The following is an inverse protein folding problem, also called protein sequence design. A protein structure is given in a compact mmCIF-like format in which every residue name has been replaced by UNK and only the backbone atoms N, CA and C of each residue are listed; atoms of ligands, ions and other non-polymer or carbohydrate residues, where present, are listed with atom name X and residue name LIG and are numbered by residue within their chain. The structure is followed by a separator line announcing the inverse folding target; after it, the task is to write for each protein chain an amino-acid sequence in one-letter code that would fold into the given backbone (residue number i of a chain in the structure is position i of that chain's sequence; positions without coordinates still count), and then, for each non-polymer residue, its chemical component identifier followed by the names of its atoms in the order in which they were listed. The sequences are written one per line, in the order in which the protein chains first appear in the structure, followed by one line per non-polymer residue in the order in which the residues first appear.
data_IF_145258014899
#
_entry.id   IF_145258014899
#
_cell.length_a   1.000
_cell.length_b   1.000
_cell.length_c   1.000
_cell.angle_alpha   90.00
_cell.angle_beta   90.00
_cell.angle_gamma   90.00
#
_symmetry.space_group_name_H-M   'P 1'
#
loop_
_entity.id
_entity.type
_entity.pdbx_description
1 polymer ?
#
# COMPACT_ATOMS: atom_id res chain seq x y z
N UNK A 1 -12.12 19.43 8.14
CA UNK A 1 -12.67 19.68 9.70
C UNK A 1 -11.79 21.16 10.34
N UNK A 2 -11.56 22.09 9.47
CA UNK A 2 -11.41 23.61 9.93
C UNK A 2 -12.15 24.66 8.62
N UNK A 3 -12.71 23.83 7.66
CA UNK A 3 -13.33 25.30 6.77
C UNK A 3 -12.23 25.58 5.72
N UNK A 4 -10.59 25.98 6.19
CA UNK A 4 -9.82 26.00 5.35
C UNK A 4 -9.77 25.63 4.18
N UNK A 5 -10.04 25.72 3.08
CA UNK A 5 -9.52 25.32 1.57
C UNK A 5 -8.05 25.39 1.26
N UNK A 6 -7.44 24.99 1.02
CA UNK A 6 -5.89 25.20 0.52
C UNK A 6 -6.31 26.70 -1.04
N UNK A 7 -4.91 27.45 -1.43
CA UNK A 7 -4.64 27.76 -2.40
C UNK A 7 -3.78 27.18 -3.32
N UNK A 8 -3.58 26.11 -3.02
CA UNK A 8 -2.83 24.75 -4.26
C UNK A 8 -3.57 23.87 -3.92
N UNK A 9 -3.14 23.25 -5.77
CA UNK A 9 -3.86 21.95 -5.47
C UNK A 9 -3.05 20.29 -4.56
N UNK A 10 -3.44 19.20 -4.32
CA UNK A 10 -3.03 18.55 -3.58
C UNK A 10 -3.34 17.67 -4.88
N UNK A 11 -2.28 17.07 -5.15
CA UNK A 11 -2.29 15.08 -6.30
C UNK A 11 -1.52 14.77 -5.31
N UNK A 12 -1.86 13.44 -5.39
CA UNK A 12 -0.70 12.51 -5.36
C UNK A 12 0.28 12.01 -6.27
N UNK A 13 1.33 11.74 -6.12
CA UNK A 13 2.97 11.51 -6.79
C UNK A 13 2.19 10.43 -7.93
N UNK A 14 1.21 9.82 -8.04
CA UNK A 14 0.47 8.95 -9.43
C UNK A 14 0.28 9.94 -10.10
N UNK A 15 -0.61 10.56 -9.63
CA UNK A 15 -1.30 11.85 -10.72
C UNK A 15 -0.57 12.69 -11.53
N UNK A 16 0.36 13.10 -10.57
CA UNK A 16 1.65 13.48 -11.24
C UNK A 16 2.53 13.08 -12.57
N UNK A 17 2.98 11.87 -11.98
CA UNK A 17 3.76 10.64 -12.89
C UNK A 17 2.94 10.38 -13.98
N UNK A 18 1.73 9.87 -13.77
CA UNK A 18 0.73 10.29 -15.11
C UNK A 18 0.62 11.37 -15.99
N UNK A 19 0.54 12.32 -15.47
CA UNK A 19 0.61 13.73 -16.39
C UNK A 19 1.73 13.84 -17.20
N UNK A 20 3.22 13.36 -16.78
CA UNK A 20 4.50 13.53 -17.13
C UNK A 20 4.72 12.75 -18.05
N UNK A 21 4.16 11.18 -17.52
CA UNK A 21 4.43 10.16 -18.55
C UNK A 21 3.82 10.71 -19.83
N UNK A 22 2.53 10.81 -20.13
CA UNK A 22 1.80 11.28 -20.97
C UNK A 22 1.67 12.41 -21.99
N UNK A 23 2.51 13.06 -21.32
CA UNK A 23 3.21 14.61 -21.64
C UNK A 23 4.49 14.19 -22.35
N UNK A 24 4.94 12.88 -22.47
CA UNK A 24 6.36 11.99 -22.77
C UNK A 24 7.63 13.00 -22.22
N UNK A 25 7.55 13.57 -20.99
CA UNK A 25 8.43 13.68 -19.80
C UNK A 25 9.68 12.72 -20.10
N UNK A 26 9.34 11.43 -20.03
CA UNK A 26 10.27 10.06 -19.29
C UNK A 26 9.19 9.42 -19.95
N UNK A 27 9.84 8.13 -20.34
CA UNK A 27 9.30 6.60 -20.45
C UNK A 27 9.67 5.73 -19.37
N UNK A 28 9.54 4.95 -19.22
CA UNK A 28 9.11 3.75 -18.54
C UNK A 28 10.26 2.52 -18.93
N UNK A 29 11.20 1.95 -18.64
CA UNK A 29 11.69 0.85 -18.95
C UNK A 29 10.82 -0.42 -18.24
N UNK A 30 9.96 -0.94 -19.21
CA UNK A 30 9.05 -2.25 -18.47
C UNK A 30 9.74 -3.30 -17.82
N UNK A 31 9.38 -3.74 -16.95
CA UNK A 31 9.91 -5.30 -16.39
C UNK A 31 9.40 -6.19 -16.81
N UNK A 32 10.00 -7.47 -17.03
CA UNK A 32 9.37 -8.81 -17.23
C UNK A 32 8.68 -9.93 -15.97
N UNK A 33 7.84 -8.98 -15.16
CA UNK A 33 7.22 -10.07 -13.85
C UNK A 33 5.61 -9.42 -13.86
N UNK A 34 4.92 -10.73 -13.29
CA UNK A 34 3.50 -10.63 -13.16
C UNK A 34 3.53 -9.55 -11.71
N UNK A 35 3.06 -8.40 -12.10
CA UNK A 35 2.46 -7.38 -10.91
C UNK A 35 0.96 -6.97 -10.46
N UNK A 36 0.56 -6.57 -9.73
CA UNK A 36 -0.89 -6.35 -9.35
C UNK A 36 -0.67 -5.12 -8.72
N UNK A 37 -1.73 -4.13 -8.33
CA UNK A 37 -1.79 -2.89 -7.56
C UNK A 37 -2.76 -3.18 -6.22
N UNK A 38 -2.19 -3.21 -4.97
CA UNK A 38 -3.57 -2.59 -3.72
C UNK A 38 -4.05 -1.59 -3.74
N UNK A 39 -5.18 -0.72 -4.17
CA UNK A 39 -5.67 0.38 -4.06
C UNK A 39 -5.80 0.72 -2.16
N UNK A 40 -4.92 2.08 -2.28
CA UNK A 40 -4.90 2.26 -0.65
C UNK A 40 -6.53 2.82 -0.38
N UNK A 41 -6.89 2.83 0.82
CA UNK A 41 -8.16 3.38 1.10
C UNK A 41 -8.27 4.65 1.43
N UNK A 42 -7.25 5.48 1.47
CA UNK A 42 -6.66 6.79 1.84
C UNK A 42 -6.67 7.50 0.43
N UNK A 43 -6.36 6.75 -0.74
CA UNK A 43 -6.26 7.11 -1.69
C UNK A 43 -7.14 7.01 -2.95
N UNK A 44 -7.77 5.83 -2.63
CA UNK A 44 -8.52 6.01 -3.76
C UNK A 44 -9.82 6.03 -3.04
N UNK A 45 -10.56 5.05 -2.02
CA UNK A 45 -11.99 5.86 -1.54
C UNK A 45 -12.28 7.10 -0.77
N UNK A 46 -10.62 7.67 -0.28
CA UNK A 46 -11.18 9.31 -0.08
C UNK A 46 -10.78 10.45 -0.56
N UNK A 47 -9.53 9.59 -1.48
CA UNK A 47 -8.93 10.51 -2.45
C UNK A 47 -9.33 10.45 -3.63
N UNK A 48 -10.06 10.00 -4.46
CA UNK A 48 -10.89 9.59 -5.99
C UNK A 48 -9.77 8.95 -6.85
N UNK A 49 -8.56 8.84 -6.41
CA UNK A 49 -6.97 8.26 -7.36
C UNK A 49 -7.34 6.78 -7.10
N UNK A 50 -7.99 6.44 -8.80
CA UNK A 50 -8.11 4.86 -9.22
C UNK A 50 -6.98 5.04 -10.42
N UNK A 51 -7.47 5.53 -11.61
CA UNK A 51 -6.57 5.60 -12.78
C UNK A 51 -5.08 5.40 -13.06
N UNK A 52 -4.84 6.63 -12.14
CA UNK A 52 -3.38 6.92 -12.29
C UNK A 52 -2.29 6.06 -12.01
N UNK A 53 -2.57 5.09 -10.93
CA UNK A 53 -2.01 4.05 -10.71
C UNK A 53 -2.23 2.78 -11.64
N UNK A 54 -3.20 2.84 -12.34
CA UNK A 54 -3.30 1.51 -13.44
C UNK A 54 -2.40 1.86 -14.48
N UNK A 55 -2.35 3.58 -15.10
CA UNK A 55 -1.57 3.90 -16.51
C UNK A 55 -0.33 3.32 -15.79
N UNK A 56 0.39 3.87 -15.11
CA UNK A 56 2.05 3.48 -14.78
C UNK A 56 2.10 1.97 -14.59
N UNK A 57 0.89 1.53 -13.75
CA UNK A 57 1.03 -0.28 -14.10
C UNK A 57 1.13 -0.65 -14.80
N UNK A 58 0.26 -0.83 -16.42
CA UNK A 58 0.32 -0.87 -17.21
C UNK A 58 1.43 -0.41 -18.32
N UNK A 59 2.14 0.25 -18.06
CA UNK A 59 3.78 0.68 -18.38
C UNK A 59 4.68 0.18 -17.81
N UNK A 60 4.59 -0.29 -16.50
CA UNK A 60 6.08 -0.92 -15.90
C UNK A 60 5.84 -2.25 -16.69
N UNK A 61 4.39 -2.87 -16.48
CA UNK A 61 4.43 -4.36 -17.16
C UNK A 61 3.70 -4.65 -18.17
N UNK A 62 3.63 -5.76 -18.46
CA UNK A 62 2.40 -6.59 -19.71
C UNK A 62 2.02 -7.26 -19.24
N UNK A 63 2.62 -7.83 -17.84
CA UNK A 63 1.79 -8.92 -16.76
C UNK A 63 1.15 -8.35 -16.06
N UNK A 64 0.73 -7.02 -16.20
CA UNK A 64 -0.02 -6.38 -14.59
C UNK A 64 -1.43 -7.30 -14.64
N UNK A 65 -1.93 -7.54 -13.25
CA UNK A 65 -3.13 -7.97 -12.93
C UNK A 65 -3.87 -7.12 -11.91
N UNK A 66 -5.09 -7.12 -12.21
CA UNK A 66 -5.94 -6.69 -10.92
C UNK A 66 -6.06 -7.63 -10.08
N UNK A 67 -5.81 -7.23 -8.80
CA UNK A 67 -7.20 -8.12 -7.45
C UNK A 67 -7.99 -8.29 -7.81
N UNK A 68 -8.74 -9.39 -7.43
CA UNK A 68 -10.41 -9.99 -7.59
C UNK A 68 -11.12 -8.77 -7.28
N UNK A 69 -10.42 -7.49 -5.57
CA UNK A 69 -11.39 -6.56 -5.19
C UNK A 69 -10.51 -5.58 -5.50
N UNK A 70 -10.56 -4.87 -6.69
CA UNK A 70 -10.00 -3.67 -6.68
C UNK A 70 -10.58 -2.28 -7.10
N UNK A 71 -10.11 -0.94 -6.93
CA UNK A 71 -11.07 0.05 -7.09
C UNK A 71 -11.61 0.70 -6.09
N UNK A 72 -12.86 1.30 -6.27
CA UNK A 72 -13.43 1.41 -5.26
C UNK A 72 -14.35 -0.03 -4.59
N UNK A 73 -14.23 -1.36 -5.07
CA UNK A 73 -14.31 -2.29 -4.12
C UNK A 73 -13.03 -2.67 -3.46
N UNK A 74 -12.17 -2.31 -3.43
CA UNK A 74 -10.93 -2.74 -3.09
C UNK A 74 -11.19 -3.05 -1.38
N UNK A 75 -10.53 -4.30 -1.03
CA UNK A 75 -10.54 -4.68 0.20
C UNK A 75 -9.45 -4.00 1.08
N UNK A 76 -9.40 -3.37 2.81
CA UNK A 76 -8.29 -2.99 3.14
C UNK A 76 -7.34 -3.62 3.55
N UNK A 77 -6.29 -3.55 3.37
CA UNK A 77 -4.75 -4.37 4.15
C UNK A 77 -4.74 -4.39 5.40
N UNK A 78 -6.01 -4.11 5.92
CA UNK A 78 -6.05 -4.12 7.70
C UNK A 78 -4.90 -3.59 8.70
N UNK A 79 -4.48 -2.29 7.75
CA UNK A 79 -3.18 -1.89 8.61
C UNK A 79 -3.95 -0.40 9.13
N UNK A 80 -4.87 0.41 8.47
CA UNK A 80 -4.83 1.78 8.79
C UNK A 80 -5.76 1.59 10.66
N UNK A 81 -6.18 3.26 10.86
CA UNK A 81 -6.74 3.09 11.85
C UNK A 81 -5.88 2.59 12.94
N UNK A 82 -4.34 2.68 12.83
CA UNK A 82 -3.86 2.66 14.36
C UNK A 82 -3.14 1.07 14.32
N UNK A 83 -3.64 -0.03 13.36
CA UNK A 83 -3.65 -1.40 14.05
C UNK A 83 -2.36 -1.82 13.41
N UNK A 84 -1.65 -1.51 12.35
CA UNK A 84 -0.24 -1.94 11.85
C UNK A 84 1.19 -1.22 12.60
N UNK A 85 0.33 -0.19 13.59
CA UNK A 85 1.56 -0.01 14.68
C UNK A 85 1.29 -0.11 16.03
N UNK A 86 0.30 -0.70 16.49
CA UNK A 86 -0.77 -1.06 17.80
C UNK A 86 0.83 -1.72 18.86
N UNK A 87 1.10 -2.78 18.09
CA UNK A 87 2.04 -3.94 18.96
C UNK A 87 3.25 -3.51 19.30
N UNK A 88 4.36 -2.66 18.19
CA UNK A 88 5.88 -2.33 18.30
C UNK A 88 5.49 -0.86 19.02
N UNK A 89 4.96 0.12 18.61
CA UNK A 89 4.50 1.63 18.99
C UNK A 89 4.25 1.51 20.05
N UNK A 90 3.25 0.79 21.00
CA UNK A 90 2.76 0.72 22.52
C UNK A 90 4.02 0.53 23.68
N UNK A 91 4.81 -0.39 23.07
CA UNK A 91 6.03 -0.98 23.55
C UNK A 91 7.06 0.18 23.51
N UNK A 92 7.50 0.33 22.58
CA UNK A 92 8.00 1.91 22.32
C UNK A 92 7.66 2.83 23.05
N UNK A 93 6.52 3.31 23.56
CA UNK A 93 5.56 4.47 23.91
C UNK A 93 6.24 3.97 25.79
N UNK A 94 5.42 2.76 25.89
CA UNK A 94 5.47 2.61 27.62
C UNK A 94 7.08 3.14 27.85
N UNK A 95 7.76 2.08 27.19
CA UNK A 95 9.22 2.44 27.66
C UNK A 95 9.66 3.98 27.68
N UNK A 96 10.02 4.40 26.77
CA UNK A 96 9.66 5.93 26.33
C UNK A 96 8.85 7.09 27.37
N UNK A 97 7.86 6.37 27.59
CA UNK A 97 7.35 7.78 28.84
C UNK A 97 7.17 7.22 30.33
N UNK A 98 7.99 6.02 30.47
CA UNK A 98 8.16 5.24 32.04
C UNK A 98 6.19 5.05 32.61
N UNK A 99 5.35 4.97 31.69
CA UNK A 99 4.42 4.23 31.55
C UNK A 99 4.04 2.81 31.37
N UNK A 100 4.01 1.83 32.61
CA UNK A 100 4.28 0.74 32.51
C UNK A 100 3.52 0.36 31.77
N UNK A 101 2.87 -1.22 30.72
CA UNK A 101 2.31 -1.92 29.76
C UNK A 101 1.87 -3.16 31.23
N UNK A 102 0.29 -2.74 31.40
CA UNK A 102 -0.30 -3.74 32.31
C UNK A 102 -0.32 -4.68 31.41
N UNK A 103 -0.85 -5.88 32.14
CA UNK A 103 -1.87 -6.84 31.43
C UNK A 103 -2.70 -7.10 30.17
N UNK A 104 -3.49 -6.01 30.85
CA UNK A 104 -4.85 -5.55 30.22
C UNK A 104 -4.53 -5.37 28.63
N UNK A 105 -3.60 -4.45 29.16
CA UNK A 105 -2.72 -3.67 27.64
C UNK A 105 -2.23 -4.79 26.80
N UNK A 106 -1.36 -5.47 27.30
CA UNK A 106 -0.92 -6.83 26.42
C UNK A 106 -1.71 -7.84 25.78
N UNK A 107 -2.94 -8.53 26.89
CA UNK A 107 -3.79 -8.55 25.92
C UNK A 107 -4.98 -8.41 24.86
N UNK A 108 -5.15 -6.73 24.85
CA UNK A 108 -5.24 -6.16 24.40
C UNK A 108 -4.86 -6.03 22.75
N UNK A 109 -3.19 -6.22 22.50
CA UNK A 109 -2.42 -6.04 21.71
C UNK A 109 -2.22 -7.45 20.55
N UNK A 110 -2.51 -8.84 21.95
CA UNK A 110 -2.64 -10.03 21.23
C UNK A 110 -3.98 -10.12 20.52
N UNK A 111 -5.02 -10.10 21.20
CA UNK A 111 -5.99 -9.47 20.27
C UNK A 111 -6.15 -8.94 19.07
N UNK A 112 -5.85 -7.80 18.96
CA UNK A 112 -5.32 -6.89 17.70
C UNK A 112 -4.61 -7.10 16.53
N UNK A 113 -3.65 -8.32 17.28
CA UNK A 113 -2.77 -8.89 16.21
C UNK A 113 -3.46 -9.93 15.96
N UNK A 114 -4.32 -10.91 16.60
CA UNK A 114 -5.45 -11.94 15.57
C UNK A 114 -6.01 -11.25 15.01
N UNK A 115 -6.58 -10.21 15.40
CA UNK A 115 -7.72 -9.43 14.63
C UNK A 115 -6.68 -9.56 12.77
N UNK A 116 -5.41 -8.61 13.28
CA UNK A 116 -5.10 -8.25 11.87
C UNK A 116 -4.01 -9.17 11.00
N UNK A 117 -4.08 -10.87 11.55
CA UNK A 117 -4.10 -11.80 10.83
C UNK A 117 -5.31 -12.20 10.49
N UNK A 118 -6.00 -12.39 11.07
CA UNK A 118 -7.00 -12.69 10.37
C UNK A 118 -7.86 -12.12 9.42
N UNK A 119 -7.94 -11.06 9.14
CA UNK A 119 -8.28 -9.72 8.28
C UNK A 119 -7.11 -10.02 7.16
N UNK A 120 -5.92 -9.82 7.90
CA UNK A 120 -4.88 -10.31 6.43
C UNK A 120 -5.19 -10.79 5.62
N UNK A 121 -5.50 -12.07 5.97
CA UNK A 121 -6.02 -13.69 5.16
C UNK A 121 -6.56 -13.85 3.82
N UNK A 122 -7.29 -12.72 4.03
CA UNK A 122 -8.86 -12.24 2.81
C UNK A 122 -7.52 -11.54 1.73
N UNK A 123 -6.72 -10.64 2.12
CA UNK A 123 -5.90 -9.85 1.58
C UNK A 123 -5.08 -10.86 0.65
N UNK A 124 -4.62 -11.80 1.59
CA UNK A 124 -2.99 -12.76 1.18
C UNK A 124 -4.23 -13.64 0.09
N UNK A 125 -4.97 -14.50 0.18
CA UNK A 125 -6.01 -15.12 -0.58
C UNK A 125 -5.85 -14.55 -2.16
N UNK A 126 -6.57 -12.91 -1.71
CA UNK A 126 -6.53 -11.94 -3.19
C UNK A 126 -5.28 -12.07 -4.06
N UNK A 127 -4.05 -11.89 -3.17
CA UNK A 127 -2.77 -11.48 -3.83
C UNK A 127 -2.92 -12.98 -4.46
N UNK A 128 -2.71 -14.50 -3.87
CA UNK A 128 -2.31 -15.60 -4.26
C UNK A 128 -3.13 -15.33 -5.61
N UNK A 129 -4.44 -14.99 -5.97
CA UNK A 129 -4.78 -15.45 -7.12
C UNK A 129 -4.65 -14.64 -8.58
N UNK A 130 -3.74 -13.91 -7.57
CA UNK A 130 -2.87 -13.55 -9.44
C UNK A 130 -1.99 -13.41 -9.66
N UNK A 131 -1.09 -14.50 -8.65
CA UNK A 131 0.29 -14.95 -8.96
C UNK A 131 1.44 -13.51 -8.87
N UNK A 132 0.84 -12.73 -8.54
CA UNK A 132 1.91 -11.55 -8.82
C UNK A 132 2.89 -11.73 -8.02
N UNK A 133 4.29 -11.58 -9.07
CA UNK A 133 5.64 -11.51 -8.17
C UNK A 133 5.96 -10.04 -6.72
N UNK A 134 4.97 -9.32 -7.29
CA UNK A 134 4.97 -7.94 -6.96
C UNK A 134 3.67 -7.32 -6.97
N UNK A 135 3.51 -7.02 -5.68
CA UNK A 135 2.05 -5.93 -5.18
C UNK A 135 2.51 -4.83 -5.16
N UNK A 136 2.27 -3.61 -5.79
CA UNK A 136 2.51 -2.82 -5.53
C UNK A 136 1.62 -1.82 -5.22
N UNK A 137 1.95 -0.54 -4.26
CA UNK A 137 0.74 0.54 -3.61
C UNK A 137 1.18 1.68 -3.32
N UNK A 138 0.46 2.44 -3.30
CA UNK A 138 1.17 3.76 -2.74
C UNK A 138 0.68 4.03 -1.47
N UNK A 139 1.00 3.44 -0.26
CA UNK A 139 0.55 4.29 0.76
C UNK A 139 1.82 2.79 1.64
N UNK A 140 2.34 3.36 2.17
CA UNK A 140 3.63 3.15 3.20
C UNK A 140 2.88 2.25 4.83
N UNK A 141 1.69 2.59 5.26
CA UNK A 141 1.05 1.80 5.87
C UNK A 141 0.35 0.16 5.48
N UNK A 142 0.34 0.25 4.24
CA UNK A 142 -0.18 -0.80 3.27
C UNK A 142 0.77 -1.66 2.73
N UNK A 143 1.56 -1.19 3.04
CA UNK A 143 3.39 -2.29 2.56
C UNK A 143 3.60 -2.80 3.68
N UNK A 144 4.17 -1.68 5.02
CA UNK A 144 4.27 -2.71 6.36
C UNK A 144 3.73 -3.75 6.65
N UNK A 145 2.25 -3.63 6.43
CA UNK A 145 1.29 -4.52 6.92
C UNK A 145 0.98 -5.54 5.98
N UNK A 146 0.81 -5.62 4.74
CA UNK A 146 0.91 -6.44 3.68
C UNK A 146 2.22 -7.39 3.70
N UNK A 147 3.15 -6.92 4.43
CA UNK A 147 4.74 -7.32 3.89
C UNK A 147 4.84 -8.47 5.61
N UNK A 148 4.08 -7.88 6.53
CA UNK A 148 3.96 -8.89 7.58
C UNK A 148 3.15 -10.17 7.00
N UNK A 149 1.42 -9.22 6.54
CA UNK A 149 0.59 -10.66 6.57
C UNK A 149 1.17 -11.42 5.47
N UNK A 150 2.25 -11.35 4.30
CA UNK A 150 2.74 -12.50 2.80
C UNK A 150 3.56 -13.07 3.84
N UNK A 151 4.34 -12.43 4.86
CA UNK A 151 5.35 -13.20 5.03
C UNK A 151 4.57 -13.96 6.59
N UNK A 152 3.57 -13.73 7.05
CA UNK A 152 3.01 -14.79 8.06
C UNK A 152 2.49 -16.03 7.48
N UNK A 153 1.51 -15.64 5.89
CA UNK A 153 1.15 -16.43 5.39
C UNK A 153 1.75 -17.06 4.34
N UNK A 154 3.04 -17.52 4.31
CA UNK A 154 4.37 -17.87 3.44
C UNK A 154 3.93 -17.50 2.30
N UNK A 155 3.78 -16.59 1.97
CA UNK A 155 3.01 -16.41 0.27
C UNK A 155 4.60 -15.71 -0.49
N UNK A 156 4.62 -15.57 -1.20
CA UNK A 156 6.26 -15.24 -2.00
C UNK A 156 6.03 -13.96 -3.16
N UNK A 157 4.61 -13.41 -2.72
CA UNK A 157 4.84 -12.00 -3.05
C UNK A 157 5.89 -10.99 -2.48
N UNK A 158 6.30 -10.18 -3.05
CA UNK A 158 6.93 -8.67 -2.55
C UNK A 158 6.40 -7.71 -2.41
N UNK A 159 5.91 -7.17 -1.36
CA UNK A 159 5.53 -6.35 -1.60
C UNK A 159 6.06 -4.73 -1.51
N UNK A 160 5.70 -3.72 -2.12
CA UNK A 160 7.04 -2.00 -2.26
C UNK A 160 6.28 -1.43 -2.68
N UNK A 161 6.73 -0.41 -2.47
CA UNK A 161 6.09 1.18 -3.09
C UNK A 161 6.30 1.43 -4.39
N UNK A 162 5.02 1.73 -5.34
CA UNK A 162 5.07 2.44 -6.69
C UNK A 162 6.27 3.20 -7.09
N UNK A 163 6.89 3.86 -6.10
CA UNK A 163 8.52 4.84 -6.60
C UNK A 163 9.12 3.78 -6.25
N UNK A 164 9.34 2.79 -5.20
CA UNK A 164 10.83 2.00 -5.15
C UNK A 164 11.28 1.65 -6.18
N UNK A 165 10.01 0.86 -7.29
CA UNK A 165 10.46 0.78 -8.54
C UNK A 165 10.57 1.84 -10.08
N UNK A 166 9.79 2.27 -9.98
CA UNK A 166 9.79 3.58 -10.82
C UNK A 166 11.07 4.28 -10.86
N UNK A 167 11.74 4.53 -9.82
CA UNK A 167 12.74 5.32 -9.27
C UNK A 167 13.87 4.62 -10.76
N UNK A 168 14.25 3.49 -10.35
CA UNK A 168 14.91 3.50 -11.58
C UNK A 168 14.60 3.00 -12.69
N UNK A 169 13.04 3.29 -13.32
CA UNK A 169 12.95 2.70 -14.24
C UNK A 169 12.18 3.82 -15.26
N UNK A 170 12.32 5.21 -14.66
CA UNK A 170 12.14 6.25 -15.12
C UNK A 170 13.41 6.87 -15.99
N UNK A 171 13.07 7.01 -17.46
CA UNK A 171 13.96 7.59 -18.24
C UNK A 171 13.44 9.00 -18.73
N UNK A 172 14.49 10.05 -18.09
CA UNK A 172 13.69 11.66 -18.29
C UNK A 172 14.39 11.62 -19.45
N UNK A 173 13.70 12.69 -20.59
CA UNK A 173 14.14 13.09 -22.09
C UNK A 173 15.27 13.73 -21.87
N UNK A 174 16.32 13.79 -22.50
CA UNK A 174 17.31 15.37 -22.57
C UNK A 174 16.48 16.11 -23.50
#
# INVERSE_FOLDING_TARGET
MFGVKPNYEVVHITELLVKWYEDGEFTINPIDKTITWHDPCQLGKRGGVFEAPRVLMKALSKQFKELPNHGVNSFCCSGGGGLCMMPKTLEDLAKNSGIGVTEDDKKFLDNAKVTLINAGKVKVDEISKTKAELVLTGCPTCIDTMKFQVNHYRNSSQIMHIIDILYDRIQVKK
#
